data_IF_784023820572
#
_entry.id   IF_784023820572
#
_cell.length_a   1.000
_cell.length_b   1.000
_cell.length_c   1.000
_cell.angle_alpha   90.00
_cell.angle_beta   90.00
_cell.angle_gamma   90.00
#
_symmetry.space_group_name_H-M   'P 1'
#
loop_
_entity.id
_entity.type
_entity.pdbx_description
1 polymer ?
#
# COMPACT_ATOMS: atom_id res chain seq x y z
N UNK A 1 -37.48 -22.48 -14.79
CA UNK A 1 -36.85 -23.81 -14.12
C UNK A 1 -35.27 -23.92 -13.79
N UNK A 2 -34.90 -24.87 -14.83
CA UNK A 2 -33.45 -25.74 -14.30
C UNK A 2 -32.56 -24.58 -15.12
N UNK A 3 -32.76 -24.08 -16.21
CA UNK A 3 -31.43 -22.70 -16.56
C UNK A 3 -31.18 -21.67 -15.94
N UNK A 4 -32.37 -21.28 -14.96
CA UNK A 4 -32.59 -20.28 -13.97
C UNK A 4 -31.78 -20.51 -12.67
N UNK A 5 -31.91 -21.98 -12.52
CA UNK A 5 -31.20 -22.35 -11.20
C UNK A 5 -29.45 -22.80 -11.36
N UNK A 6 -29.18 -23.27 -13.05
CA UNK A 6 -27.68 -23.31 -13.34
C UNK A 6 -27.10 -22.44 -13.27
N UNK A 7 -27.95 -21.38 -13.66
CA UNK A 7 -27.32 -20.02 -13.72
C UNK A 7 -26.69 -19.30 -12.40
N UNK A 8 -27.70 -19.16 -11.32
CA UNK A 8 -27.48 -18.83 -9.76
C UNK A 8 -26.16 -19.48 -9.14
N UNK A 9 -26.59 -20.80 -9.75
CA UNK A 9 -25.74 -21.64 -8.57
C UNK A 9 -24.25 -21.86 -9.28
N UNK A 10 -23.85 -21.30 -10.95
CA UNK A 10 -22.93 -20.75 -11.38
C UNK A 10 -21.84 -19.58 -10.91
N UNK A 11 -23.11 -18.50 -10.49
CA UNK A 11 -22.77 -17.28 -10.44
C UNK A 11 -22.54 -16.86 -8.81
N UNK A 12 -22.93 -18.01 -8.11
CA UNK A 12 -22.61 -17.62 -6.55
C UNK A 12 -21.13 -18.65 -6.44
N UNK A 13 -20.94 -19.69 -7.17
CA UNK A 13 -19.98 -20.19 -6.96
C UNK A 13 -18.45 -18.93 -7.32
N UNK A 14 -18.96 -18.43 -8.01
CA UNK A 14 -17.65 -17.50 -9.03
C UNK A 14 -17.87 -16.05 -7.54
N UNK A 15 -18.84 -15.84 -7.28
CA UNK A 15 -18.99 -14.74 -6.37
C UNK A 15 -18.03 -14.89 -5.47
N UNK A 16 -18.79 -16.30 -4.73
CA UNK A 16 -17.81 -16.85 -3.17
C UNK A 16 -16.08 -16.94 -3.50
N UNK A 17 -16.10 -17.63 -4.80
CA UNK A 17 -14.55 -17.46 -4.79
C UNK A 17 -13.64 -15.87 -5.25
N UNK A 18 -14.66 -15.25 -5.88
CA UNK A 18 -14.38 -14.03 -5.83
C UNK A 18 -13.74 -13.01 -4.51
N UNK A 19 -14.74 -13.29 -3.76
CA UNK A 19 -14.80 -12.54 -1.97
C UNK A 19 -13.69 -13.45 -1.37
N UNK A 20 -13.33 -14.37 -1.41
CA UNK A 20 -12.36 -15.45 -0.91
C UNK A 20 -11.02 -14.90 -1.41
N UNK A 21 -10.76 -14.21 -2.53
CA UNK A 21 -9.51 -13.84 -3.04
C UNK A 21 -9.01 -12.53 -2.52
N UNK A 22 -10.42 -11.61 -2.77
CA UNK A 22 -10.18 -10.34 -1.90
C UNK A 22 -9.69 -10.34 -0.56
N UNK A 23 -10.66 -11.43 -0.12
CA UNK A 23 -10.44 -11.30 1.62
C UNK A 23 -9.14 -11.84 1.75
N UNK A 24 -8.60 -13.01 1.11
CA UNK A 24 -7.19 -12.92 0.86
C UNK A 24 -5.88 -12.12 1.30
N UNK A 25 -6.44 -11.30 -0.42
CA UNK A 25 -5.38 -10.19 -0.28
C UNK A 25 -5.65 -9.09 0.58
N UNK A 26 -6.61 -9.00 0.93
CA UNK A 26 -6.88 -7.92 2.31
C UNK A 26 -5.79 -8.20 3.15
N UNK A 27 -5.27 -9.33 3.31
CA UNK A 27 -4.50 -9.88 4.33
C UNK A 27 -3.47 -10.08 4.00
N UNK A 28 -2.93 -10.31 3.23
CA UNK A 28 -1.70 -10.86 2.23
C UNK A 28 -0.96 -9.06 2.07
N UNK A 29 -2.00 -8.08 1.85
CA UNK A 29 -1.12 -6.90 1.28
C UNK A 29 -1.24 -6.02 2.42
N UNK A 30 0.11 -5.46 3.14
CA UNK A 30 0.37 -5.16 4.17
C UNK A 30 -0.36 -3.61 3.61
N UNK A 31 -1.27 -2.83 4.47
CA UNK A 31 -1.53 -1.62 4.08
C UNK A 31 -1.84 -0.80 5.40
N UNK A 32 -1.23 -1.46 6.54
CA UNK A 32 -1.46 -1.14 7.69
C UNK A 32 -0.22 0.27 7.97
N UNK A 33 -0.35 0.69 8.94
CA UNK A 33 0.70 2.39 9.32
C UNK A 33 2.04 1.45 9.25
N UNK A 34 2.86 2.11 8.86
CA UNK A 34 4.12 1.71 9.15
C UNK A 34 4.54 2.73 10.03
N UNK A 35 5.59 2.41 11.73
CA UNK A 35 6.56 3.44 11.98
C UNK A 35 8.04 3.31 11.15
N UNK A 36 7.89 5.06 11.08
CA UNK A 36 9.18 4.96 10.35
C UNK A 36 10.31 5.82 10.97
N UNK A 37 11.39 5.64 11.79
CA UNK A 37 12.58 6.21 12.17
C UNK A 37 13.14 7.04 11.69
N UNK A 38 13.78 8.08 11.59
CA UNK A 38 14.91 8.86 11.18
C UNK A 38 15.85 9.01 11.67
N UNK A 39 16.60 8.55 11.84
CA UNK A 39 18.65 8.55 12.57
C UNK A 39 18.29 8.13 13.59
N UNK A 40 17.70 7.42 14.16
CA UNK A 40 17.34 6.73 15.81
C UNK A 40 16.71 8.34 16.77
N UNK A 41 16.07 9.18 16.38
CA UNK A 41 15.13 10.49 17.07
C UNK A 41 13.89 9.68 16.59
N UNK A 42 13.44 9.74 17.99
CA UNK A 42 12.10 9.34 19.01
C UNK A 42 11.23 10.40 17.58
N UNK A 43 11.79 11.66 18.21
CA UNK A 43 10.90 13.32 18.10
C UNK A 43 10.51 13.35 16.83
N UNK A 44 10.97 13.03 15.83
CA UNK A 44 11.06 13.15 13.95
C UNK A 44 10.41 11.58 13.90
N UNK A 45 9.99 10.57 14.55
CA UNK A 45 9.75 9.17 14.19
C UNK A 45 8.01 9.77 13.93
N UNK A 46 7.59 9.35 12.95
CA UNK A 46 6.14 9.21 12.45
C UNK A 46 5.29 7.97 11.79
N UNK A 47 3.81 7.74 11.87
CA UNK A 47 3.37 6.58 11.70
C UNK A 47 2.89 7.30 10.10
N UNK A 48 2.85 6.31 9.01
CA UNK A 48 2.94 6.83 7.58
C UNK A 48 2.15 5.35 7.11
N UNK A 49 0.96 5.40 5.99
CA UNK A 49 0.19 4.32 5.41
C UNK A 49 1.70 3.92 4.59
N UNK A 50 1.40 2.59 4.75
CA UNK A 50 2.42 1.48 3.74
C UNK A 50 1.95 1.75 2.40
N UNK A 51 2.74 2.01 1.63
CA UNK A 51 2.61 2.10 -0.13
C UNK A 51 3.33 3.00 -0.50
N UNK A 52 3.06 4.40 -0.12
CA UNK A 52 3.61 5.66 -0.58
C UNK A 52 5.12 5.75 -0.50
N UNK A 53 5.88 6.57 -1.33
CA UNK A 53 7.50 6.57 -1.36
C UNK A 53 7.72 7.53 -0.24
N UNK A 54 9.15 6.74 0.44
CA UNK A 54 9.56 7.13 1.83
C UNK A 54 10.02 8.73 1.06
N UNK A 55 9.96 9.29 0.35
CA UNK A 55 10.54 10.46 -0.02
C UNK A 55 9.72 11.25 -0.16
N UNK A 56 8.12 10.99 -0.40
CA UNK A 56 7.10 11.81 0.14
C UNK A 56 6.71 11.71 1.60
N UNK A 57 6.66 10.98 2.09
CA UNK A 57 6.60 10.68 3.78
C UNK A 57 7.19 11.91 3.97
N UNK A 58 8.69 11.34 3.86
CA UNK A 58 9.65 12.55 4.32
C UNK A 58 9.67 13.94 4.51
N UNK A 59 9.07 14.71 2.92
CA UNK A 59 9.24 15.99 2.58
C UNK A 59 7.61 16.58 3.29
N UNK A 60 6.51 15.21 2.72
CA UNK A 60 5.68 15.94 4.21
C UNK A 60 5.57 16.39 5.78
N UNK A 61 6.48 15.51 6.13
CA UNK A 61 6.77 15.70 7.15
C UNK A 61 8.12 16.69 7.55
N UNK A 62 8.55 17.67 6.37
CA UNK A 62 9.35 18.85 6.06
C UNK A 62 10.78 18.32 6.20
N UNK A 63 11.39 17.65 6.17
CA UNK A 63 12.20 16.49 5.75
C UNK A 63 12.39 16.34 4.09
N UNK A 64 13.70 17.39 4.21
CA UNK A 64 13.43 17.53 2.06
C UNK A 64 15.31 17.17 2.28
N UNK A 65 15.50 15.98 1.56
CA UNK A 65 16.36 15.49 1.07
C UNK A 65 16.75 16.94 -0.71
N UNK A 66 17.85 17.18 -0.56
CA UNK A 66 18.37 17.74 -1.53
C UNK A 66 18.69 16.75 -2.98
N UNK A 67 17.05 16.28 -3.40
CA UNK A 67 16.92 15.68 -4.47
C UNK A 67 15.72 16.67 -5.31
N UNK A 68 16.55 16.77 -6.95
CA UNK A 68 16.10 17.67 -7.31
C UNK A 68 14.47 16.85 -8.34
N UNK A 69 14.86 15.70 -7.81
CA UNK A 69 13.36 14.82 -8.45
C UNK A 69 12.18 14.47 -8.68
N UNK A 70 11.79 15.39 -6.90
CA UNK A 70 10.39 16.10 -6.14
C UNK A 70 9.98 14.26 -5.64
N UNK A 71 11.10 13.26 -5.29
CA UNK A 71 10.03 12.12 -4.90
C UNK A 71 10.11 11.12 -5.71
N UNK A 72 10.06 11.46 -6.90
CA UNK A 72 10.24 10.42 -8.38
C UNK A 72 11.76 9.63 -7.79
N UNK A 73 12.80 9.64 -7.24
CA UNK A 73 13.89 8.69 -7.53
C UNK A 73 14.87 8.67 -8.38
N UNK A 74 14.25 9.43 -9.60
CA UNK A 74 14.68 9.46 -10.75
C UNK A 74 16.21 10.08 -10.90
N UNK A 75 16.53 10.98 -9.70
CA UNK A 75 17.84 12.01 -10.09
C UNK A 75 18.91 11.38 -9.25
N UNK A 76 18.83 10.07 -8.85
CA UNK A 76 19.89 9.38 -8.45
C UNK A 76 21.09 10.09 -6.84
N UNK A 77 20.37 10.94 -6.43
CA UNK A 77 20.77 11.38 -5.38
C UNK A 77 20.57 10.77 -4.33
N UNK A 78 19.46 9.91 -4.20
CA UNK A 78 18.82 9.18 -2.76
C UNK A 78 19.55 8.31 -2.74
N UNK A 79 20.71 7.78 -1.87
CA UNK A 79 21.41 6.70 -1.87
C UNK A 79 20.28 5.46 -1.35
N UNK A 80 20.50 4.35 -1.85
CA UNK A 80 19.49 3.08 -1.30
C UNK A 80 20.12 2.38 0.00
#
# INVERSE_FOLDING_TARGET
MEIILGVVMFTCIVMVLALLILFAKSKLVNTGDIAVEVNGDQDKSFTAPAGDKLLNMLSSQGIFVSSACGGGGSCGQCRW
#
